data_IF_599218322795
#
_entry.id   IF_599218322795
#
_cell.length_a   1.000
_cell.length_b   1.000
_cell.length_c   1.000
_cell.angle_alpha   90.00
_cell.angle_beta   90.00
_cell.angle_gamma   90.00
#
_symmetry.space_group_name_H-M   'P 1'
#
loop_
_entity.id
_entity.type
_entity.pdbx_description
1 polymer ?
#
# COMPACT_ATOMS: atom_id res chain seq x y z
N UNK A 1 -6.26 0.81 2.49
CA UNK A 1 -6.90 1.60 3.47
C UNK A 1 -7.24 2.99 2.72
N UNK A 2 -8.28 3.76 3.33
CA UNK A 2 -8.90 5.02 2.84
C UNK A 2 -7.72 6.13 3.09
N UNK A 3 -6.99 7.18 2.84
CA UNK A 3 -6.39 7.66 3.27
C UNK A 3 -6.29 9.07 1.87
N UNK A 4 -5.86 9.95 2.66
CA UNK A 4 -5.92 11.42 2.26
C UNK A 4 -4.30 12.14 2.40
N UNK A 5 -3.59 12.73 1.66
CA UNK A 5 -2.93 13.62 1.78
C UNK A 5 -3.56 15.12 1.42
N UNK A 6 -2.82 15.91 2.52
CA UNK A 6 -3.14 17.60 2.18
C UNK A 6 -2.08 18.39 2.87
N UNK A 7 -2.12 19.61 2.02
CA UNK A 7 -1.47 20.72 2.21
C UNK A 7 -1.99 21.86 3.66
N UNK A 8 -3.14 21.16 3.78
CA UNK A 8 -3.91 22.19 4.72
C UNK A 8 -3.48 21.85 6.44
N UNK A 9 -2.97 22.35 7.16
CA UNK A 9 -2.91 22.17 8.94
C UNK A 9 -4.12 21.47 9.28
N UNK A 10 -3.69 20.34 10.00
CA UNK A 10 -4.89 19.29 10.97
C UNK A 10 -4.53 19.53 12.02
N UNK A 11 -5.79 20.08 12.25
CA UNK A 11 -6.04 20.88 13.75
C UNK A 11 -6.61 19.27 14.56
N UNK A 12 -7.24 19.36 16.09
CA UNK A 12 -7.84 18.30 16.77
C UNK A 12 -8.98 18.28 16.14
N UNK A 13 -9.91 18.99 16.08
CA UNK A 13 -11.39 19.32 15.29
C UNK A 13 -11.04 18.93 13.64
N UNK A 14 -10.23 18.97 12.84
CA UNK A 14 -9.82 18.69 11.75
C UNK A 14 -10.00 16.87 11.45
N UNK A 15 -8.81 16.80 12.86
CA UNK A 15 -8.88 14.63 12.72
C UNK A 15 -9.80 13.88 13.47
N UNK A 16 -10.49 14.84 13.85
CA UNK A 16 -11.98 14.01 14.37
C UNK A 16 -12.47 13.99 13.32
N UNK A 17 -13.08 14.63 12.94
CA UNK A 17 -13.51 14.50 11.56
C UNK A 17 -13.41 14.11 10.42
N UNK A 18 -12.50 14.33 10.27
CA UNK A 18 -11.58 13.84 8.80
C UNK A 18 -11.65 11.70 9.39
N UNK A 19 -11.06 11.38 10.39
CA UNK A 19 -10.88 9.65 11.17
C UNK A 19 -13.01 9.79 10.95
N UNK A 20 -13.91 10.38 11.60
CA UNK A 20 -15.80 9.88 11.58
C UNK A 20 -15.88 9.72 10.00
N UNK A 21 -15.38 10.68 9.42
CA UNK A 21 -15.71 10.27 7.56
C UNK A 21 -14.85 9.62 6.94
N UNK A 22 -14.09 8.42 7.91
CA UNK A 22 -13.87 7.12 7.47
C UNK A 22 -12.38 7.44 7.03
N UNK A 23 -11.34 8.39 7.34
CA UNK A 23 -10.00 8.57 7.01
C UNK A 23 -9.31 7.79 8.05
N UNK A 24 -8.32 6.84 7.61
CA UNK A 24 -7.64 5.83 8.08
C UNK A 24 -5.88 6.53 7.91
N UNK A 25 -5.73 6.42 7.39
CA UNK A 25 -4.50 7.54 7.16
C UNK A 25 -4.14 9.12 6.59
N UNK A 26 -3.02 9.65 6.81
CA UNK A 26 -2.85 11.24 6.76
C UNK A 26 -1.58 11.41 5.53
N UNK A 27 -1.50 12.07 4.80
CA UNK A 27 0.01 12.62 4.31
C UNK A 27 0.19 13.79 4.52
N UNK A 28 1.22 13.64 5.73
CA UNK A 28 1.82 15.58 5.87
C UNK A 28 3.54 15.81 5.31
N UNK A 29 3.48 17.12 4.95
CA UNK A 29 4.59 17.70 4.69
C UNK A 29 5.51 17.72 5.46
N UNK A 30 6.62 17.75 5.08
CA UNK A 30 8.13 17.85 6.35
C UNK A 30 8.61 19.22 6.09
N UNK A 31 8.57 20.06 6.96
CA UNK A 31 9.88 20.92 6.92
C UNK A 31 8.84 22.01 7.93
N UNK A 32 9.18 22.58 9.47
CA UNK A 32 8.39 23.06 9.97
C UNK A 32 8.50 24.72 9.96
N UNK A 33 9.08 25.27 8.94
CA UNK A 33 9.25 27.01 8.89
C UNK A 33 8.59 26.77 7.40
N UNK A 34 7.74 25.87 6.89
CA UNK A 34 7.28 26.18 5.42
C UNK A 34 5.48 26.23 6.03
N UNK A 35 4.92 26.90 5.02
CA UNK A 35 3.34 26.82 5.39
C UNK A 35 2.76 25.77 5.03
N UNK A 36 3.06 24.64 4.74
CA UNK A 36 2.34 23.65 4.65
C UNK A 36 2.84 22.31 5.79
N UNK A 37 3.88 22.60 6.22
CA UNK A 37 4.96 21.84 6.89
C UNK A 37 4.66 20.99 8.43
N UNK A 38 4.55 19.84 8.28
CA UNK A 38 3.82 19.49 9.88
C UNK A 38 4.14 19.76 10.91
N UNK A 39 3.70 19.99 11.90
CA UNK A 39 4.50 20.34 13.32
C UNK A 39 3.92 19.18 14.50
N UNK A 40 4.60 19.22 15.45
CA UNK A 40 4.19 18.55 16.79
C UNK A 40 3.20 18.39 17.37
N UNK A 41 2.22 19.62 17.48
CA UNK A 41 0.62 19.83 17.67
C UNK A 41 -0.02 19.05 16.68
N UNK A 42 0.67 19.08 15.30
CA UNK A 42 -0.31 18.31 14.38
C UNK A 42 -0.50 16.87 14.71
N UNK A 43 1.01 16.66 14.93
CA UNK A 43 1.21 14.92 14.88
C UNK A 43 0.13 14.36 15.85
N UNK A 44 0.70 15.03 16.89
CA UNK A 44 -0.34 14.43 18.19
C UNK A 44 -2.08 14.38 18.22
N UNK A 45 -2.35 15.65 17.40
CA UNK A 45 -3.83 15.74 16.82
C UNK A 45 -4.24 14.86 15.80
N UNK A 46 -3.21 14.51 14.58
CA UNK A 46 -3.88 13.25 14.07
C UNK A 46 -3.62 12.23 14.86
N UNK A 47 -2.44 11.66 15.95
CA UNK A 47 -2.43 10.42 16.48
C UNK A 47 -3.38 10.14 17.35
N UNK A 48 -4.05 11.24 18.30
CA UNK A 48 -5.20 11.10 19.37
C UNK A 48 -6.35 11.45 18.62
N UNK A 49 -6.22 11.29 17.21
CA UNK A 49 -7.64 11.01 16.42
C UNK A 49 -7.08 9.13 16.07
N UNK A 50 -6.79 8.54 16.39
CA UNK A 50 -6.17 7.29 15.74
C UNK A 50 -6.45 7.43 14.43
N UNK A 51 -5.56 8.19 13.58
CA UNK A 51 -5.06 8.49 12.59
C UNK A 51 -3.95 7.78 12.14
N UNK A 52 -3.29 7.25 11.50
CA UNK A 52 -2.01 6.71 10.79
C UNK A 52 -1.58 8.24 10.32
N UNK A 53 0.04 8.21 9.93
CA UNK A 53 0.73 9.32 9.29
C UNK A 53 1.74 8.89 8.02
N UNK A 54 1.98 9.34 7.74
CA UNK A 54 3.05 9.59 6.18
C UNK A 54 3.67 10.23 6.03
N UNK A 55 5.10 10.64 5.77
CA UNK A 55 5.86 11.75 5.89
C UNK A 55 6.05 12.31 3.83
N UNK A 56 5.81 13.26 3.43
CA UNK A 56 6.63 13.83 2.33
C UNK A 56 7.23 14.91 2.05
N UNK A 57 8.30 14.89 1.13
CA UNK A 57 9.05 15.91 1.24
C UNK A 57 9.07 16.66 0.07
N UNK A 58 8.61 18.11 -0.41
CA UNK A 58 8.24 18.78 -1.53
C UNK A 58 8.95 20.14 -1.34
N UNK A 59 9.74 20.20 -1.40
CA UNK A 59 10.88 21.48 -2.17
C UNK A 59 10.59 22.18 -3.14
N UNK A 60 9.47 22.19 -3.81
CA UNK A 60 9.83 22.56 -6.19
C UNK A 60 10.69 21.50 -6.77
N UNK A 61 9.81 20.46 -6.29
CA UNK A 61 10.56 19.52 -7.34
C UNK A 61 9.71 19.56 -8.58
N UNK A 62 9.31 20.74 -9.49
CA UNK A 62 8.81 20.99 -10.86
C UNK A 62 9.48 20.68 -11.73
N UNK A 63 10.82 20.04 -12.07
CA UNK A 63 11.56 20.52 -13.68
C UNK A 63 12.86 19.72 -12.88
N UNK A 64 13.51 18.79 -14.59
CA UNK A 64 14.81 17.91 -14.25
C UNK A 64 15.34 18.41 -13.71
N UNK A 65 15.91 19.76 -13.64
CA UNK A 65 17.23 20.51 -13.12
C UNK A 65 17.08 20.60 -11.75
N UNK A 66 16.03 19.88 -10.90
CA UNK A 66 15.84 19.70 -9.82
C UNK A 66 16.71 18.58 -9.22
N UNK A 67 16.49 17.40 -9.84
CA UNK A 67 16.72 15.86 -9.91
C UNK A 67 18.52 15.95 -10.10
N UNK A 68 19.49 16.32 -8.89
CA UNK A 68 20.52 15.97 -9.04
C UNK A 68 21.08 15.02 -8.13
N UNK A 69 21.94 14.41 -7.97
CA UNK A 69 22.35 13.13 -6.98
C UNK A 69 23.01 14.22 -6.06
N UNK A 70 23.56 15.28 -5.43
CA UNK A 70 23.95 16.29 -4.64
C UNK A 70 22.34 17.14 -3.90
N UNK A 71 21.57 17.08 -5.26
CA UNK A 71 20.39 17.92 -4.41
C UNK A 71 19.84 16.25 -3.27
N UNK A 72 19.56 15.37 -4.12
CA UNK A 72 19.07 13.99 -3.21
C UNK A 72 19.74 13.86 -2.14
N UNK A 73 20.96 13.88 -1.75
CA UNK A 73 21.51 14.50 -0.34
C UNK A 73 21.42 15.52 0.30
N UNK A 74 20.92 16.47 -0.04
CA UNK A 74 20.77 17.50 0.76
C UNK A 74 19.64 17.50 1.13
N UNK A 75 18.18 17.28 0.28
CA UNK A 75 16.90 16.96 0.54
C UNK A 75 16.78 15.48 1.74
N UNK A 76 17.54 14.90 1.70
CA UNK A 76 17.20 13.79 2.30
C UNK A 76 17.72 13.84 3.64
N UNK A 77 19.13 14.98 3.82
CA UNK A 77 19.30 15.41 5.17
C UNK A 77 18.04 16.20 6.18
N UNK A 78 17.94 17.25 4.87
CA UNK A 78 16.96 18.13 5.46
C UNK A 78 15.59 16.95 6.01
N UNK A 79 15.52 15.90 4.94
CA UNK A 79 14.11 15.41 5.81
C UNK A 79 14.06 14.42 6.48
N UNK A 80 15.95 14.20 6.73
CA UNK A 80 15.83 13.13 8.38
C UNK A 80 15.81 14.35 9.58
N UNK A 81 16.40 15.46 9.02
CA UNK A 81 16.48 15.78 10.56
C UNK A 81 15.10 16.29 11.02
N UNK A 82 13.88 16.43 9.98
CA UNK A 82 13.24 17.31 10.01
C UNK A 82 11.89 16.04 10.85
N UNK A 83 11.99 14.62 10.22
CA UNK A 83 11.60 13.46 11.00
C UNK A 83 12.12 13.12 12.25
N UNK A 84 13.49 13.54 12.25
CA UNK A 84 13.66 13.17 13.94
C UNK A 84 13.12 13.89 14.85
N UNK A 85 12.68 15.61 14.20
CA UNK A 85 12.92 16.57 15.15
C UNK A 85 11.00 16.53 15.79
N UNK A 86 10.37 15.29 14.99
CA UNK A 86 8.64 15.30 15.26
C UNK A 86 9.31 14.31 15.94
N UNK A 87 9.99 13.25 16.33
CA UNK A 87 9.95 12.28 17.00
C UNK A 87 9.55 10.60 15.86
N UNK A 88 9.50 10.59 14.18
CA UNK A 88 9.26 9.83 13.36
C UNK A 88 10.08 8.76 14.04
N UNK A 89 9.20 7.37 14.07
CA UNK A 89 10.28 6.57 14.47
C UNK A 89 11.14 6.07 13.03
N UNK A 90 11.91 5.14 13.38
CA UNK A 90 12.90 4.45 12.56
C UNK A 90 12.20 3.47 11.37
N UNK A 91 12.53 3.20 10.74
CA UNK A 91 11.57 2.45 9.52
C UNK A 91 10.15 3.22 8.98
N UNK A 92 10.12 4.19 8.76
CA UNK A 92 8.39 4.99 8.71
C UNK A 92 8.58 5.24 7.57
N UNK A 93 8.24 5.65 6.22
CA UNK A 93 8.62 6.19 5.13
C UNK A 93 8.64 7.61 4.83
N UNK A 94 9.45 8.08 4.00
CA UNK A 94 9.37 9.74 3.75
C UNK A 94 8.96 9.90 1.93
N UNK A 95 8.45 9.91 1.73
CA UNK A 95 8.04 10.05 0.13
C UNK A 95 8.46 11.48 -0.41
N UNK A 96 9.35 11.41 -1.40
CA UNK A 96 10.44 12.43 -1.87
C UNK A 96 9.82 12.95 -3.54
N UNK A 97 8.65 14.10 -3.90
CA UNK A 97 8.25 14.20 -4.49
C UNK A 97 8.98 14.41 -6.15
N UNK A 98 8.33 13.74 -7.21
CA UNK A 98 8.89 14.23 -7.97
C UNK A 98 7.32 15.02 -9.07
N UNK A 99 7.10 16.21 -8.82
CA UNK A 99 5.79 16.74 -8.71
C UNK A 99 5.40 17.82 -9.92
N UNK A 100 6.01 16.68 -10.98
CA UNK A 100 5.64 17.43 -12.53
C UNK A 100 5.30 16.00 -13.64
N UNK A 101 5.23 16.44 -14.68
CA UNK A 101 4.61 15.41 -16.03
C UNK A 101 5.83 15.00 -16.45
N UNK A 102 6.96 14.83 -15.58
CA UNK A 102 8.59 13.59 -15.99
C UNK A 102 8.52 13.36 -17.26
N UNK A 103 9.44 13.46 -18.14
CA UNK A 103 9.40 13.21 -19.73
C UNK A 103 10.24 12.08 -19.60
N UNK A 104 10.55 10.89 -20.75
CA UNK A 104 11.59 9.90 -20.47
C UNK A 104 12.97 10.23 -20.50
N UNK A 105 13.44 11.58 -20.59
CA UNK A 105 14.64 12.39 -20.93
C UNK A 105 14.90 12.38 -19.40
N UNK A 106 14.25 12.89 -18.53
CA UNK A 106 14.27 13.22 -17.43
C UNK A 106 14.90 12.05 -16.36
N UNK A 107 14.18 10.59 -16.13
CA UNK A 107 14.26 9.84 -15.70
C UNK A 107 15.55 9.40 -15.16
N UNK A 108 16.66 9.89 -16.18
CA UNK A 108 18.22 9.50 -16.00
C UNK A 108 18.43 10.50 -14.55
N UNK A 109 17.88 11.83 -14.51
CA UNK A 109 18.15 12.68 -13.26
C UNK A 109 17.92 12.33 -12.36
N UNK A 110 16.20 11.94 -12.26
CA UNK A 110 15.39 11.22 -11.33
C UNK A 110 16.31 10.26 -10.33
N UNK A 111 16.69 9.26 -11.13
CA UNK A 111 17.44 8.33 -10.43
C UNK A 111 18.86 8.72 -10.05
N UNK A 112 19.20 9.62 -10.60
CA UNK A 112 20.62 10.11 -9.86
C UNK A 112 20.25 11.22 -8.56
N UNK A 113 19.52 11.67 -8.54
CA UNK A 113 18.73 12.09 -7.20
C UNK A 113 17.90 10.87 -6.41
N UNK A 114 17.66 10.07 -6.66
CA UNK A 114 16.53 8.90 -5.41
C UNK A 114 17.97 8.30 -5.10
N UNK A 115 18.99 8.01 -6.07
CA UNK A 115 20.65 7.15 -5.59
C UNK A 115 21.00 8.50 -4.40
N UNK A 116 20.73 9.63 -4.56
CA UNK A 116 21.88 10.57 -3.74
C UNK A 116 20.73 10.23 -2.41
N UNK A 117 19.44 10.47 -2.36
CA UNK A 117 18.61 10.43 -1.62
C UNK A 117 18.95 8.97 -0.62
N UNK A 118 19.21 7.97 -1.25
CA UNK A 118 19.34 6.57 -0.55
C UNK A 118 20.72 6.75 0.46
N UNK A 119 21.62 7.01 0.00
CA UNK A 119 22.82 7.44 0.36
C UNK A 119 23.19 7.27 1.84
N UNK A 120 21.64 8.58 2.39
CA UNK A 120 21.80 9.62 3.48
C UNK A 120 20.26 8.69 4.41
N UNK A 121 19.21 7.50 4.18
CA UNK A 121 18.50 7.37 4.50
C UNK A 121 18.43 6.05 4.68
N UNK A 122 19.53 5.18 4.27
CA UNK A 122 19.42 3.57 4.20
C UNK A 122 19.63 3.14 5.50
N UNK A 123 18.68 2.48 6.38
CA UNK A 123 18.69 1.58 7.38
C UNK A 123 18.13 2.88 8.21
N UNK A 124 17.75 4.17 7.98
CA UNK A 124 17.23 4.75 8.63
C UNK A 124 15.54 5.15 8.86
N UNK A 125 15.05 5.64 7.54
CA UNK A 125 13.80 5.53 6.79
C UNK A 125 13.96 5.14 6.07
N UNK A 126 12.84 4.39 5.17
CA UNK A 126 12.38 3.64 4.18
C UNK A 126 12.00 5.06 3.05
N UNK A 127 12.87 4.93 2.01
CA UNK A 127 12.96 5.75 1.06
C UNK A 127 11.84 5.29 -0.13
N UNK A 128 10.82 6.24 -0.14
CA UNK A 128 9.44 6.30 -0.70
C UNK A 128 9.67 8.07 -2.27
N UNK A 129 9.01 6.81 -3.01
CA UNK A 129 9.03 8.00 -4.21
C UNK A 129 7.35 8.43 -4.52
N UNK A 130 7.38 9.99 -5.10
CA UNK A 130 6.04 9.73 -5.46
C UNK A 130 6.19 10.21 -6.50
N UNK A 131 5.31 10.39 -7.67
CA UNK A 131 5.24 10.60 -9.01
C UNK A 131 4.71 9.75 -9.89
N UNK A 132 4.51 10.23 -10.99
CA UNK A 132 3.57 9.41 -12.42
C UNK A 132 3.89 8.20 -12.73
N UNK A 133 3.07 6.95 -13.43
CA UNK A 133 3.44 5.68 -13.98
C UNK A 133 4.85 5.70 -14.25
N UNK A 134 5.07 6.95 -14.95
CA UNK A 134 6.74 6.52 -15.45
C UNK A 134 7.62 6.77 -14.88
N UNK A 135 7.61 7.69 -13.41
CA UNK A 135 8.73 7.91 -12.83
C UNK A 135 8.49 6.34 -11.89
N UNK A 136 7.75 5.50 -11.31
CA UNK A 136 7.26 4.49 -10.87
C UNK A 136 8.40 3.16 -11.20
N UNK A 137 8.02 3.18 -12.77
CA UNK A 137 8.82 2.26 -13.43
C UNK A 137 10.25 2.41 -14.02
N UNK A 138 10.42 3.46 -13.81
CA UNK A 138 11.88 3.58 -14.09
C UNK A 138 12.86 4.06 -12.97
N UNK A 139 11.73 4.16 -11.78
CA UNK A 139 12.87 3.81 -10.37
C UNK A 139 12.96 2.37 -9.87
N UNK A 140 11.97 1.60 -10.11
CA UNK A 140 11.78 0.28 -9.95
C UNK A 140 13.19 -1.00 -10.79
N UNK A 141 13.03 0.48 -11.71
CA UNK A 141 14.40 -0.40 -12.48
C UNK A 141 15.85 0.25 -12.59
N UNK A 142 15.86 1.00 -11.46
CA UNK A 142 17.28 1.72 -10.90
C UNK A 142 18.03 0.47 -10.36
N UNK A 143 19.04 1.65 -10.30
CA UNK A 143 20.37 0.10 -9.69
C UNK A 143 20.15 0.01 -7.79
N UNK A 144 19.36 1.70 -7.68
CA UNK A 144 19.20 1.93 -6.37
C UNK A 144 17.46 2.24 -6.14
N UNK A 145 16.89 0.97 -6.21
CA UNK A 145 15.07 1.77 -6.47
C UNK A 145 14.88 2.49 -5.07
N UNK A 146 14.02 2.82 -4.87
CA UNK A 146 12.95 3.12 -3.65
C UNK A 146 12.42 1.90 -3.21
N UNK A 147 12.13 2.08 -1.62
CA UNK A 147 11.63 0.94 -0.73
C UNK A 147 10.10 1.29 -0.98
N UNK A 148 9.86 2.63 -1.23
CA UNK A 148 7.95 2.92 -1.08
C UNK A 148 7.33 3.65 -2.35
N UNK A 149 6.33 3.25 -2.81
CA UNK A 149 5.92 3.77 -4.02
C UNK A 149 4.44 4.81 -3.85
N UNK A 150 4.78 5.79 -4.27
CA UNK A 150 3.38 7.41 -3.87
C UNK A 150 3.08 7.36 -5.25
N UNK A 151 2.04 6.81 -6.00
CA UNK A 151 2.07 6.95 -7.48
C UNK A 151 0.65 7.78 -7.36
N UNK A 152 0.78 9.24 -8.41
CA UNK A 152 -0.48 9.69 -8.43
C UNK A 152 -1.03 9.30 -9.73
N UNK A 153 -2.42 9.80 -9.92
CA UNK A 153 -3.33 9.26 -11.50
C UNK A 153 -2.81 10.50 -12.47
N UNK A 154 -2.57 11.70 -11.52
CA UNK A 154 -2.24 13.05 -12.56
C UNK A 154 -1.01 12.33 -13.31
N UNK A 155 -0.52 12.90 -14.67
CA UNK A 155 0.40 12.52 -15.82
C UNK A 155 0.58 11.34 -15.71
N UNK A 156 -0.42 10.21 -15.03
CA UNK A 156 0.28 8.68 -15.16
C UNK A 156 -0.80 8.15 -16.40
N UNK A 157 -1.36 9.20 -17.22
CA UNK A 157 -2.62 8.61 -18.60
C UNK A 157 -3.44 7.39 -18.23
N UNK A 158 -3.67 6.83 -16.43
CA UNK A 158 -4.89 5.85 -16.69
C UNK A 158 -4.05 5.28 -16.86
N UNK A 159 -2.73 4.68 -16.45
CA UNK A 159 -1.88 3.56 -16.46
C UNK A 159 -1.64 3.33 -14.52
N UNK A 160 -1.63 2.55 -13.92
CA UNK A 160 -1.15 2.22 -12.92
C UNK A 160 -0.05 0.65 -12.36
N UNK A 161 1.36 1.40 -11.53
CA UNK A 161 2.09 -0.13 -11.20
C UNK A 161 1.82 -0.40 -9.83
N UNK A 162 2.44 -1.21 -9.32
CA UNK A 162 2.65 -1.43 -8.01
C UNK A 162 2.97 -0.86 -7.26
N UNK A 163 2.02 0.28 -6.35
CA UNK A 163 2.65 1.06 -5.23
C UNK A 163 1.82 0.66 -3.97
N UNK A 164 2.77 1.37 -3.05
CA UNK A 164 2.38 1.54 -1.24
C UNK A 164 1.03 2.75 -1.24
N UNK A 165 0.65 3.27 -1.70
CA UNK A 165 0.27 4.70 -1.94
C UNK A 165 -0.19 4.94 -3.50
N UNK A 166 -1.68 5.14 -3.66
CA UNK A 166 -2.38 5.72 -5.08
C UNK A 166 -3.02 6.81 -4.66
N UNK A 167 -2.59 7.85 -5.25
CA UNK A 167 -3.65 9.10 -5.71
C UNK A 167 -4.28 9.08 -6.74
N UNK A 168 -5.66 9.26 -6.25
CA UNK A 168 -6.62 9.02 -7.28
C UNK A 168 -7.72 9.68 -7.49
N UNK A 169 -7.57 10.99 -6.60
CA UNK A 169 -8.36 12.03 -6.17
C UNK A 169 -7.61 13.17 -5.71
N UNK A 170 -7.53 14.75 -6.60
CA UNK A 170 -6.90 15.73 -5.93
C UNK A 170 -8.18 16.70 -6.05
N UNK A 171 -7.71 18.03 -5.40
CA UNK A 171 -8.42 19.12 -5.02
C UNK A 171 -9.71 18.89 -4.69
N UNK A 172 -10.43 17.79 -3.64
CA UNK A 172 -11.57 17.47 -3.04
C UNK A 172 -11.64 18.27 -1.70
N UNK A 173 -12.98 17.95 -1.08
CA UNK A 173 -13.45 18.32 0.51
C UNK A 173 -13.93 16.53 0.99
N UNK A 174 -12.87 16.69 2.13
CA UNK A 174 -13.36 15.57 3.34
C UNK A 174 -13.94 16.53 4.32
N UNK A 175 -15.29 15.77 5.37
CA UNK A 175 -15.31 16.62 6.03
C UNK A 175 -15.28 18.20 6.09
N UNK A 176 -15.20 19.19 4.99
CA UNK A 176 -15.18 20.53 4.98
C UNK A 176 -13.16 21.18 4.71
N UNK A 177 -12.44 19.80 4.96
CA UNK A 177 -11.09 19.78 5.04
C UNK A 177 -10.54 19.76 3.10
N UNK A 178 -9.77 20.73 2.70
CA UNK A 178 -9.31 20.51 1.24
C UNK A 178 -8.11 19.93 1.13
N UNK A 179 -8.29 18.22 0.35
CA UNK A 179 -7.63 17.13 0.49
C UNK A 179 -7.28 16.74 -0.76
N UNK A 180 -6.25 15.62 -0.83
CA UNK A 180 -6.36 14.64 -2.18
C UNK A 180 -6.41 13.15 -1.54
N UNK A 181 -7.23 12.29 -2.28
CA UNK A 181 -7.61 11.00 -1.97
C UNK A 181 -6.84 10.29 -2.06
N UNK A 182 -6.30 9.32 -1.51
CA UNK A 182 -5.45 7.78 -1.77
C UNK A 182 -6.07 6.63 -1.02
N UNK A 183 -5.64 5.80 -1.98
CA UNK A 183 -5.80 4.47 -1.32
C UNK A 183 -4.28 4.18 -0.64
N UNK A 184 -4.25 4.16 0.24
CA UNK A 184 -2.96 3.72 1.65
C UNK A 184 -2.73 2.18 1.66
N UNK A 185 -1.60 1.45 1.56
CA UNK A 185 -1.59 -0.01 2.23
C UNK A 185 -1.00 0.06 3.00
N UNK A 186 -0.90 -1.31 3.73
CA UNK A 186 -0.45 -0.96 5.30
C UNK A 186 1.01 -0.95 5.48
N UNK A 187 1.29 -1.76 4.28
CA UNK A 187 2.85 -1.76 4.09
C UNK A 187 3.62 -0.57 3.51
N UNK A 188 3.22 0.44 3.45
CA UNK A 188 3.41 2.01 3.32
C UNK A 188 4.30 3.02 3.55
N UNK A 189 5.07 1.96 4.93
CA UNK A 189 5.74 2.46 6.19
C UNK A 189 4.89 3.73 7.43
N UNK A 190 3.69 3.48 7.66
CA UNK A 190 2.88 4.22 8.42
C UNK A 190 3.71 4.62 10.06
N UNK A 191 3.68 5.40 10.15
CA UNK A 191 3.71 6.17 11.26
C UNK A 191 2.40 5.81 12.64
N UNK A 192 2.46 5.40 13.38
CA UNK A 192 1.27 5.47 14.17
C UNK A 192 1.84 5.97 15.60
N UNK A 193 0.60 6.41 16.67
CA UNK A 193 0.89 6.75 17.71
C UNK A 193 2.07 6.74 18.83
N UNK A 194 1.92 4.96 18.51
CA UNK A 194 2.91 3.91 19.89
C UNK A 194 4.58 3.97 19.10
N UNK A 195 4.42 4.59 17.49
CA UNK A 195 5.68 4.14 16.29
C UNK A 195 5.49 3.95 15.42
N UNK A 196 6.41 2.79 14.89
CA UNK A 196 6.13 2.36 12.96
C UNK A 196 4.94 1.32 13.32
N UNK A 197 3.80 2.27 12.61
CA UNK A 197 2.84 0.93 12.03
C UNK A 197 3.06 -0.28 11.37
N UNK A 198 3.21 -1.01 11.95
CA UNK A 198 3.48 -3.05 11.99
C UNK A 198 2.16 -3.16 11.93
N UNK A 199 1.71 -3.83 10.82
CA UNK A 199 0.51 -5.12 10.42
C UNK A 199 1.04 -5.82 11.45
N UNK A 200 0.00 -6.05 12.78
CA UNK A 200 0.09 -7.40 13.30
C UNK A 200 -0.13 -8.52 12.06
N UNK A 201 0.81 -9.08 12.09
CA UNK A 201 0.74 -10.40 11.01
C UNK A 201 0.40 -11.25 12.62
N UNK A 202 -1.07 -11.41 12.04
CA UNK A 202 -1.62 -12.15 13.74
C UNK A 202 -1.02 -13.79 13.02
N UNK A 203 0.27 -13.98 13.73
CA UNK A 203 0.43 -15.84 13.63
C UNK A 203 -0.86 -16.62 14.04
N UNK A 204 -1.77 -17.11 13.26
CA UNK A 204 -3.07 -17.70 13.42
C UNK A 204 -2.24 -18.89 14.92
N UNK A 205 -3.01 -18.60 15.42
CA UNK A 205 -2.70 -19.30 17.07
C UNK A 205 -3.39 -20.89 16.71
N UNK A 206 -3.03 -21.74 17.40
CA UNK A 206 -3.47 -23.14 16.52
C UNK A 206 -4.95 -23.41 16.74
N UNK A 207 -5.51 -22.37 17.83
CA UNK A 207 -6.92 -22.23 17.71
C UNK A 207 -7.80 -21.25 16.23
N UNK A 208 -7.13 -20.65 15.91
CA UNK A 208 -7.25 -19.88 14.13
C UNK A 208 -7.34 -20.71 13.29
N UNK A 209 -8.25 -22.08 13.58
CA UNK A 209 -8.47 -22.88 12.21
C UNK A 209 -9.68 -22.21 11.42
N UNK A 210 -9.39 -22.18 10.00
CA UNK A 210 -9.79 -21.71 8.66
C UNK A 210 -11.02 -22.25 8.84
N UNK A 211 -12.01 -21.14 8.86
CA UNK A 211 -13.79 -22.08 9.27
C UNK A 211 -13.65 -22.62 7.94
N UNK A 212 -13.88 -21.93 6.93
CA UNK A 212 -14.11 -22.61 5.31
C UNK A 212 -12.52 -22.21 4.88
N UNK A 213 -11.65 -22.74 3.49
CA UNK A 213 -10.87 -22.76 2.40
C UNK A 213 -11.55 -23.17 1.67
N UNK A 214 -10.83 -22.25 0.32
CA UNK A 214 -11.03 -23.04 -0.93
C UNK A 214 -9.67 -23.42 -1.46
N UNK A 215 -9.67 -24.42 -2.28
CA UNK A 215 -8.55 -25.28 -2.91
C UNK A 215 -8.96 -25.15 -4.27
N UNK A 216 -7.90 -24.71 -5.48
CA UNK A 216 -7.90 -24.70 -7.03
C UNK A 216 -7.35 -25.82 -6.88
N UNK A 217 -7.55 -26.44 -8.21
CA UNK A 217 -7.01 -27.90 -8.62
C UNK A 217 -5.61 -26.89 -9.82
N UNK A 218 -6.17 -25.66 -10.47
CA UNK A 218 -5.08 -25.19 -11.03
C UNK A 218 -5.90 -23.72 -11.43
N UNK A 219 -4.74 -22.87 -11.26
CA UNK A 219 -4.97 -21.57 -11.25
C UNK A 219 -6.04 -21.19 -12.76
N UNK A 220 -6.19 -22.36 -13.47
CA UNK A 220 -7.91 -21.90 -14.21
C UNK A 220 -8.54 -22.00 -13.58
N UNK A 221 -8.82 -22.25 -12.85
CA UNK A 221 -10.35 -22.18 -12.22
C UNK A 221 -10.32 -21.29 -10.58
N UNK A 222 -9.96 -20.12 -10.96
CA UNK A 222 -9.27 -19.12 -9.64
C UNK A 222 -10.53 -18.48 -9.95
N UNK A 223 -11.10 -18.21 -11.26
CA UNK A 223 -12.63 -17.20 -11.91
C UNK A 223 -13.70 -17.77 -11.02
N UNK A 224 -13.98 -19.25 -10.78
CA UNK A 224 -15.17 -20.14 -10.45
C UNK A 224 -14.74 -20.06 -8.73
N UNK A 225 -13.32 -20.06 -8.13
CA UNK A 225 -13.08 -20.58 -7.00
C UNK A 225 -13.39 -19.06 -6.05
N UNK A 226 -13.31 -17.82 -7.03
CA UNK A 226 -12.78 -16.28 -6.16
C UNK A 226 -14.74 -16.10 -5.71
N UNK A 227 -15.44 -16.90 -7.02
CA UNK A 227 -17.33 -16.40 -6.84
C UNK A 227 -17.32 -17.32 -5.11
N UNK A 228 -16.72 -18.69 -4.95
CA UNK A 228 -16.96 -19.77 -4.04
C UNK A 228 -16.11 -18.98 -2.76
N UNK A 229 -15.15 -18.30 -2.74
CA UNK A 229 -14.93 -18.12 -1.63
C UNK A 229 -15.23 -16.32 -1.20
N UNK A 230 -16.18 -15.75 -1.91
CA UNK A 230 -16.78 -14.68 -1.67
C UNK A 230 -17.75 -15.09 -0.97
N UNK A 231 -19.06 -16.17 -1.53
CA UNK A 231 -20.20 -16.73 -1.09
C UNK A 231 -19.65 -17.29 0.65
N UNK A 232 -18.69 -17.43 0.85
CA UNK A 232 -18.53 -18.04 1.77
C UNK A 232 -17.42 -17.27 3.20
N UNK A 233 -18.02 -15.76 2.31
CA UNK A 233 -17.40 -14.80 3.72
C UNK A 233 -15.98 -14.51 3.44
N UNK A 234 -15.51 -14.27 2.13
CA UNK A 234 -14.07 -13.90 1.16
C UNK A 234 -13.02 -15.06 2.08
N UNK A 235 -13.70 -16.25 2.55
CA UNK A 235 -12.71 -17.19 2.68
C UNK A 235 -11.58 -17.10 1.77
N UNK A 236 -10.61 -17.74 2.78
CA UNK A 236 -9.14 -18.10 1.98
C UNK A 236 -9.01 -18.48 0.71
N UNK A 237 -7.95 -19.03 -0.07
CA UNK A 237 -8.41 -19.67 -1.07
C UNK A 237 -6.91 -19.90 -1.49
N UNK A 238 -6.48 -21.00 -1.74
CA UNK A 238 -5.41 -22.04 -1.83
C UNK A 238 -5.43 -22.36 -3.28
N UNK A 239 -4.23 -22.55 -4.39
CA UNK A 239 -3.56 -23.53 -5.08
C UNK A 239 -3.27 -24.55 -5.05
N UNK A 240 -3.63 -25.70 -5.55
CA UNK A 240 -2.60 -27.10 -5.62
C UNK A 240 -1.16 -26.51 -6.11
N UNK A 241 -0.84 -27.22 -5.58
CA UNK A 241 0.95 -27.07 -5.32
C UNK A 241 1.40 -28.28 -6.90
N UNK A 242 2.54 -27.78 -7.19
CA UNK A 242 3.23 -28.89 -8.46
C UNK A 242 3.04 -30.52 -7.27
N UNK A 243 2.85 -31.08 -8.54
CA UNK A 243 2.07 -32.96 -8.48
C UNK A 243 1.47 -32.85 -7.72
N UNK A 244 0.19 -32.34 -7.74
CA UNK A 244 -1.15 -32.10 -7.27
C UNK A 244 -0.58 -32.05 -5.40
N UNK A 245 0.12 -31.34 -5.01
CA UNK A 245 0.13 -31.35 -3.34
C UNK A 245 -0.65 -30.45 -2.80
N UNK A 246 -1.32 -30.41 -1.29
CA UNK A 246 -2.08 -30.17 -0.95
C UNK A 246 -1.55 -29.12 -0.19
N UNK A 247 -1.78 -27.72 0.06
CA UNK A 247 -1.33 -26.96 1.30
C UNK A 247 -1.79 -27.62 2.45
N UNK A 248 -1.07 -27.85 3.34
CA UNK A 248 -1.01 -28.08 4.75
C UNK A 248 -2.25 -27.06 5.69
N UNK A 249 -2.29 -25.76 5.51
CA UNK A 249 -3.15 -24.81 6.13
C UNK A 249 -4.94 -25.33 5.37
N UNK A 250 -5.10 -25.15 4.37
CA UNK A 250 -5.77 -25.61 3.82
C UNK A 250 -6.52 -26.90 3.97
N UNK A 251 -5.92 -28.03 4.46
CA UNK A 251 -5.95 -29.16 5.22
C UNK A 251 -6.36 -29.14 6.27
N UNK A 252 -5.80 -27.84 6.95
CA UNK A 252 -6.06 -27.77 8.65
C UNK A 252 -7.37 -27.04 8.53
N UNK A 253 -8.25 -26.64 7.41
CA UNK A 253 -9.30 -26.12 7.88
C UNK A 253 -10.89 -26.88 8.69
N UNK A 254 -11.91 -26.14 9.43
CA UNK A 254 -12.45 -26.52 8.92
C UNK A 254 -13.70 -27.44 8.34
N UNK A 255 -13.80 -26.76 7.11
CA UNK A 255 -14.80 -26.95 5.78
C UNK A 255 -13.44 -26.49 4.54
N UNK A 256 -13.08 -27.71 3.45
CA UNK A 256 -11.96 -27.24 2.54
C UNK A 256 -13.22 -27.47 1.06
N UNK A 257 -13.39 -26.50 0.55
CA UNK A 257 -14.06 -26.55 -0.78
C UNK A 257 -13.29 -26.48 -2.06
N UNK A 258 -13.06 -27.60 -2.72
CA UNK A 258 -12.29 -27.88 -3.43
C UNK A 258 -12.97 -27.41 -5.36
N UNK A 259 -12.27 -26.77 -6.00
CA UNK A 259 -12.54 -26.20 -7.19
C UNK A 259 -11.42 -26.86 -7.75
N UNK A 260 -12.39 -27.69 -8.92
CA UNK A 260 -11.54 -28.48 -10.16
C UNK A 260 -11.08 -29.51 -9.33
N UNK A 261 -10.18 -30.29 -10.53
CA UNK A 261 -9.41 -31.53 -10.00
C UNK A 261 -10.43 -32.79 -9.29
N UNK A 262 -9.73 -33.19 -7.92
CA UNK A 262 -9.93 -34.46 -7.46
C UNK A 262 -10.06 -34.63 -6.20
N UNK A 263 -10.54 -35.50 -5.51
CA UNK A 263 -10.78 -35.54 -4.10
C UNK A 263 -9.40 -35.15 -2.92
N UNK A 264 -9.42 -34.76 -2.08
CA UNK A 264 -8.77 -34.12 -0.81
C UNK A 264 -7.77 -35.05 0.11
N UNK A 265 -9.25 -35.62 0.49
CA UNK A 265 -8.94 -36.96 1.98
C UNK A 265 -9.54 -35.78 3.39
N UNK A 266 -9.66 -34.63 2.97
CA UNK A 266 -10.06 -33.75 3.95
C UNK A 266 -11.26 -34.08 4.53
N UNK A 267 -11.93 -34.56 5.96
CA UNK A 267 -13.23 -34.64 6.53
C UNK A 267 -14.24 -34.52 6.16
N UNK A 268 -14.26 -32.88 5.77
CA UNK A 268 -15.30 -32.20 5.60
C UNK A 268 -14.74 -31.52 3.87
N UNK A 269 -14.90 -32.39 3.32
CA UNK A 269 -14.62 -31.72 1.95
C UNK A 269 -15.96 -31.42 0.89
N UNK A 270 -16.13 -30.45 0.35
CA UNK A 270 -17.05 -29.82 -0.53
C UNK A 270 -16.25 -29.91 -2.53
N UNK A 271 -16.72 -31.14 -3.14
CA UNK A 271 -15.76 -31.04 -4.21
C UNK A 271 -16.91 -30.34 -5.36
N UNK A 272 -16.35 -29.21 -5.76
CA UNK A 272 -17.27 -28.84 -7.33
C UNK A 272 -16.18 -28.93 -8.24
N UNK A 273 -16.06 -30.29 -8.97
CA UNK A 273 -15.49 -30.47 -10.25
C UNK A 273 -15.95 -31.51 -11.57
N UNK A 274 -15.78 -31.01 -12.31
CA UNK A 274 -15.85 -31.51 -13.60
C UNK A 274 -14.82 -32.01 -14.86
N UNK A 275 -15.55 -32.81 -15.59
CA UNK A 275 -14.60 -33.43 -16.71
C UNK A 275 -13.12 -32.09 -17.27
N UNK A 276 -13.86 -30.57 -17.48
CA UNK A 276 -13.18 -29.91 -17.65
C UNK A 276 -13.41 -28.60 -16.87
N UNK A 277 -12.82 -27.33 -16.96
CA UNK A 277 -13.36 -26.10 -16.57
C UNK A 277 -14.95 -25.82 -16.93
N UNK A 278 -15.28 -26.07 -17.60
CA UNK A 278 -16.63 -25.78 -17.85
C UNK A 278 -17.59 -26.58 -17.01
N UNK A 279 -17.44 -27.72 -17.07
CA UNK A 279 -18.13 -28.58 -15.72
C UNK A 279 -17.73 -28.25 -14.77
N UNK A 280 -16.78 -28.23 -14.23
CA UNK A 280 -16.37 -27.04 -13.02
C UNK A 280 -17.19 -26.03 -12.96
N UNK A 281 -17.17 -25.28 -13.77
CA UNK A 281 -18.01 -24.10 -13.44
C UNK A 281 -19.51 -24.07 -13.33
N UNK A 282 -20.41 -25.37 -13.91
CA UNK A 282 -21.17 -25.76 -13.49
C UNK A 282 -21.56 -26.10 -12.49
N UNK A 283 -20.72 -26.97 -11.93
CA UNK A 283 -20.83 -27.25 -10.68
C UNK A 283 -20.59 -26.10 -9.64
N UNK A 284 -20.04 -25.18 -9.87
CA UNK A 284 -19.68 -24.04 -8.92
C UNK A 284 -21.19 -23.21 -8.96
N UNK A 285 -21.87 -22.69 -10.17
CA UNK A 285 -23.10 -22.13 -10.61
C UNK A 285 -23.95 -23.19 -9.34
N UNK A 286 -24.12 -24.10 -9.33
CA UNK A 286 -24.89 -25.04 -8.82
C UNK A 286 -24.88 -25.07 -7.45
N UNK A 287 -23.34 -24.38 -6.78
CA UNK A 287 -22.88 -24.25 -5.52
C UNK A 287 -23.55 -22.69 -5.37
N UNK A 288 -23.49 -21.92 -6.01
CA UNK A 288 -23.60 -20.17 -5.83
C UNK A 288 -25.22 -20.31 -5.63
N UNK A 289 -26.28 -20.87 -6.20
CA UNK A 289 -27.44 -20.60 -6.27
C UNK A 289 -27.96 -19.81 -7.81
#
# INVERSE_FOLDING_TARGET
>A
MYGIDCSTKITAPNAIVLKTAGVLAVGRYLGRGLWNGLTLDEVSAIHDAGLLLWLILELSPTEESYFTFAKGISDAQYALAEAQALGAPKGCAIYFAVDYDAQPGDMAAIKEYFHGVQTVLTGKFLVGAYGSYAVMNALKGADYPPDCYFQTYAWSYGKQAPNHIYQYSNEVHVAGVAVDQDYVNDDAGLWAADGLYQVEVVKGSEEDMLNVAVLLDTKDDFWAGADVAAKNGNCALFVRGANNSIPADAMSSKQLIVVGGSKTGHPNEVLLSGNDKYDTAAAVKKYLG
#
